data_IF_525838985665
#
_entry.id   IF_525838985665
#
_cell.length_a   1.000
_cell.length_b   1.000
_cell.length_c   1.000
_cell.angle_alpha   90.00
_cell.angle_beta   90.00
_cell.angle_gamma   90.00
#
_symmetry.space_group_name_H-M   'P 1'
#
loop_
_entity.id
_entity.type
_entity.pdbx_description
1 polymer ?
#
# COMPACT_ATOMS: atom_id res chain seq x y z
N UNK A 1 16.34 0.27 28.64
CA UNK A 1 16.55 0.18 27.11
C UNK A 1 16.59 1.27 26.58
N UNK A 2 17.47 1.77 25.52
CA UNK A 2 17.74 2.58 24.85
C UNK A 2 16.66 3.18 23.84
N UNK A 3 16.26 4.21 23.79
CA UNK A 3 14.97 4.20 22.53
C UNK A 3 15.60 4.36 21.24
N UNK A 4 16.46 4.42 20.62
CA UNK A 4 17.39 3.50 19.78
C UNK A 4 16.91 2.43 18.94
N UNK A 5 16.68 1.33 19.94
CA UNK A 5 16.06 -0.30 19.21
C UNK A 5 14.53 -0.34 19.39
N UNK A 6 14.32 0.50 20.14
CA UNK A 6 12.40 0.34 19.75
C UNK A 6 12.02 1.19 18.71
N UNK A 7 13.09 2.30 18.14
CA UNK A 7 13.05 2.61 16.56
C UNK A 7 13.33 1.56 15.36
N UNK A 8 13.61 0.66 15.76
CA UNK A 8 13.77 -0.18 14.69
C UNK A 8 12.92 -1.63 14.76
N UNK A 9 12.32 -1.71 16.60
CA UNK A 9 11.52 -2.52 16.08
C UNK A 9 9.99 -2.60 15.63
N UNK A 10 9.90 -1.59 15.00
CA UNK A 10 8.75 -1.15 13.77
C UNK A 10 8.92 -0.07 12.90
N UNK A 11 10.11 -0.26 12.22
CA UNK A 11 10.31 0.21 11.27
C UNK A 11 11.68 -0.02 10.26
N UNK A 12 11.17 -1.34 10.22
CA UNK A 12 12.91 -1.91 9.48
C UNK A 12 12.64 -1.35 7.52
N UNK A 13 11.58 -0.99 7.15
CA UNK A 13 11.10 -0.70 6.05
C UNK A 13 10.14 0.51 6.20
N UNK A 14 10.24 1.49 5.19
CA UNK A 14 9.82 2.83 5.06
C UNK A 14 8.90 2.60 3.89
N UNK A 15 7.57 1.90 3.60
CA UNK A 15 7.20 1.86 2.37
C UNK A 15 7.00 3.71 1.59
N UNK A 16 6.47 4.69 2.43
CA UNK A 16 6.14 5.50 2.19
C UNK A 16 7.77 6.72 1.43
N UNK A 17 8.22 6.42 2.33
CA UNK A 17 9.50 7.02 1.43
C UNK A 17 10.16 6.35 0.01
N UNK A 18 9.98 5.35 0.40
CA UNK A 18 10.06 4.32 -1.28
C UNK A 18 9.11 4.52 -2.24
N UNK A 19 7.71 5.08 -2.01
CA UNK A 19 7.05 5.63 -2.81
C UNK A 19 7.23 7.02 -3.05
N UNK A 20 7.98 7.82 -2.57
CA UNK A 20 8.07 9.23 -2.66
C UNK A 20 9.36 9.31 -3.70
N UNK A 21 10.30 7.64 -3.20
CA UNK A 21 12.02 7.65 -4.53
C UNK A 21 11.70 7.39 -5.84
N UNK A 22 10.25 6.32 -5.67
CA UNK A 22 10.28 5.89 -6.79
C UNK A 22 9.46 6.56 -7.70
N UNK A 23 8.22 7.27 -7.16
CA UNK A 23 8.09 8.11 -8.20
C UNK A 23 8.85 9.55 -9.09
N UNK A 24 9.96 9.93 -8.41
CA UNK A 24 10.57 10.67 -9.20
C UNK A 24 11.91 9.50 -10.02
N UNK A 25 11.58 8.35 -10.12
CA UNK A 25 12.44 7.36 -10.83
C UNK A 25 12.14 7.89 -12.51
N UNK A 26 13.22 7.61 -13.41
CA UNK A 26 12.65 7.54 -15.13
C UNK A 26 12.73 6.29 -15.39
N UNK A 27 12.94 5.21 -14.96
CA UNK A 27 13.06 3.92 -15.68
C UNK A 27 13.31 3.03 -14.05
N UNK A 28 12.72 1.98 -14.48
CA UNK A 28 12.42 0.49 -13.76
C UNK A 28 10.85 1.27 -12.92
N UNK A 29 10.49 0.28 -11.81
CA UNK A 29 9.25 0.10 -10.92
C UNK A 29 9.17 1.97 -11.36
N UNK A 30 7.71 2.67 -11.70
CA UNK A 30 7.64 3.72 -11.42
C UNK A 30 6.50 3.64 -10.43
N UNK A 31 6.50 4.67 -9.62
CA UNK A 31 5.08 5.03 -8.80
C UNK A 31 4.67 6.03 -9.38
N UNK A 32 3.50 5.59 -9.57
CA UNK A 32 2.49 6.78 -10.60
C UNK A 32 2.32 8.00 -9.37
N UNK A 33 1.28 7.55 -8.63
CA UNK A 33 0.56 8.15 -7.71
C UNK A 33 0.62 7.35 -6.27
N UNK A 34 0.55 8.19 -4.83
CA UNK A 34 0.72 7.72 -3.77
C UNK A 34 -0.23 8.05 -2.44
N UNK A 35 -0.84 7.38 -1.64
CA UNK A 35 -1.52 7.87 -0.38
C UNK A 35 -0.99 7.39 0.65
N UNK A 36 -1.36 8.02 1.87
CA UNK A 36 -1.24 7.45 3.08
C UNK A 36 -2.85 8.11 3.74
N UNK A 37 -3.20 6.75 4.58
CA UNK A 37 -4.74 7.00 5.38
C UNK A 37 -4.83 6.42 6.29
N UNK A 38 -4.95 7.27 7.57
CA UNK A 38 -5.42 6.70 8.96
C UNK A 38 -6.01 5.40 8.62
N UNK A 39 -5.88 4.09 9.30
CA UNK A 39 -7.08 3.26 9.27
C UNK A 39 -7.86 3.62 10.06
N UNK A 40 -9.65 3.43 9.34
CA UNK A 40 -10.94 3.71 10.19
C UNK A 40 -10.83 2.04 11.43
N UNK A 41 -12.05 2.60 12.09
CA UNK A 41 -12.11 1.95 12.79
C UNK A 41 -13.13 0.02 12.82
N UNK A 42 -13.40 0.05 11.64
CA UNK A 42 -14.13 -0.84 11.21
C UNK A 42 -12.91 -1.64 10.53
N UNK A 43 -11.90 -0.78 9.60
CA UNK A 43 -10.61 -1.35 8.82
C UNK A 43 -9.77 -1.59 9.89
N UNK A 44 -9.51 -0.96 11.26
CA UNK A 44 -8.63 -1.93 12.19
C UNK A 44 -9.54 -3.36 12.95
N UNK A 45 -10.93 -3.00 12.88
CA UNK A 45 -11.13 -4.20 13.58
C UNK A 45 -11.25 -6.07 12.15
N UNK A 46 -11.79 -5.55 11.50
CA UNK A 46 -11.39 -6.64 9.97
C UNK A 46 -9.76 -7.22 10.42
N UNK A 47 -8.95 -6.06 10.20
CA UNK A 47 -7.36 -6.19 10.09
C UNK A 47 -7.12 -7.13 11.60
N UNK A 48 -7.78 -6.84 12.75
CA UNK A 48 -7.04 -7.76 13.76
C UNK A 48 -8.00 -9.04 13.82
N UNK A 49 -9.68 -9.23 13.24
CA UNK A 49 -9.87 -10.35 12.85
C UNK A 49 -9.58 -11.27 11.95
N UNK A 50 -8.57 -10.89 10.78
CA UNK A 50 -7.71 -11.37 10.77
C UNK A 50 -6.51 -11.95 10.50
N UNK A 51 -5.89 -11.71 12.09
CA UNK A 51 -5.01 -11.74 12.59
C UNK A 51 -4.03 -11.04 11.93
N UNK A 52 -3.69 -10.46 11.20
CA UNK A 52 -2.76 -9.09 10.71
C UNK A 52 -2.43 -8.73 11.91
N UNK A 53 -2.62 -8.50 13.13
CA UNK A 53 -1.82 -7.65 14.38
C UNK A 53 -0.69 -8.48 14.89
N UNK A 54 -0.51 -9.66 14.78
CA UNK A 54 0.71 -10.11 14.66
C UNK A 54 1.85 -9.59 13.70
N UNK A 55 1.92 -10.00 12.86
CA UNK A 55 2.65 -9.32 12.02
C UNK A 55 3.17 -7.87 11.70
N UNK A 56 1.82 -7.24 12.38
CA UNK A 56 1.76 -5.67 11.80
C UNK A 56 1.09 -4.93 13.05
N UNK A 57 1.88 -5.15 14.37
CA UNK A 57 1.14 -4.55 15.66
C UNK A 57 1.26 -3.13 15.85
N UNK A 58 1.81 -2.40 15.25
CA UNK A 58 1.93 -1.18 15.26
C UNK A 58 1.17 -0.17 14.03
N UNK A 59 0.95 -1.22 12.93
CA UNK A 59 -0.08 -0.18 12.07
C UNK A 59 -0.81 0.39 12.12
N UNK A 60 -1.35 1.85 11.61
CA UNK A 60 -2.10 2.65 12.02
C UNK A 60 -2.77 3.53 10.97
N UNK A 61 -1.68 2.71 10.08
CA UNK A 61 -1.91 3.93 8.57
C UNK A 61 -2.13 2.27 7.22
N UNK A 62 -2.76 2.85 6.46
CA UNK A 62 -2.44 2.40 5.04
C UNK A 62 -1.80 3.39 4.19
N UNK A 63 -0.46 2.59 3.46
CA UNK A 63 -0.10 3.15 2.21
C UNK A 63 -1.00 2.44 1.26
N UNK A 64 -1.13 3.18 0.21
CA UNK A 64 -1.91 2.98 -1.28
C UNK A 64 -0.68 3.14 -2.18
N UNK A 65 0.04 2.73 -3.00
CA UNK A 65 0.98 3.00 -4.28
C UNK A 65 0.60 2.54 -5.29
N UNK A 66 0.12 3.17 -6.18
CA UNK A 66 -0.31 3.15 -7.51
C UNK A 66 1.28 2.82 -8.40
N UNK A 67 1.30 1.60 -9.02
CA UNK A 67 2.74 1.77 -9.73
C UNK A 67 2.79 0.95 -11.07
N UNK A 68 2.99 2.07 -12.17
CA UNK A 68 3.34 1.31 -13.20
C UNK A 68 4.74 0.67 -13.98
N UNK A 69 4.30 -0.48 -14.65
CA UNK A 69 5.38 -0.89 -15.10
C UNK A 69 5.44 -2.08 -15.73
N UNK A 70 5.99 -1.80 -17.34
CA UNK A 70 5.20 -2.21 -18.94
C UNK A 70 5.52 -3.66 -19.20
N UNK A 71 6.80 -4.49 -17.89
CA UNK A 71 7.13 -5.48 -17.86
C UNK A 71 6.34 -6.61 -17.10
N UNK A 72 5.68 -6.06 -16.30
CA UNK A 72 4.89 -7.03 -15.75
C UNK A 72 4.33 -8.29 -16.47
N UNK A 73 4.21 -9.44 -15.73
CA UNK A 73 2.51 -10.27 -16.26
C UNK A 73 2.36 -11.08 -15.26
N UNK A 74 0.83 -11.82 -15.29
CA UNK A 74 0.46 -12.20 -14.31
C UNK A 74 -0.69 -13.64 -15.22
N UNK A 75 0.02 -14.46 -14.82
CA UNK A 75 -0.67 -15.57 -15.35
C UNK A 75 -0.63 -15.13 -17.44
N UNK A 76 0.55 -15.40 -17.86
CA UNK A 76 0.61 -15.13 -19.12
C UNK A 76 0.07 -13.71 -19.89
N UNK A 77 -1.08 -13.12 -18.70
CA UNK A 77 -1.16 -11.84 -19.35
C UNK A 77 -0.86 -10.36 -18.57
N UNK A 78 -0.68 -9.38 -19.95
CA UNK A 78 0.26 -8.28 -19.07
C UNK A 78 -0.23 -7.41 -18.14
N UNK A 79 0.26 -7.01 -17.05
CA UNK A 79 -0.51 -6.54 -16.08
C UNK A 79 0.08 -5.54 -15.78
N UNK A 80 0.46 -4.46 -16.53
CA UNK A 80 1.08 -3.32 -16.24
C UNK A 80 1.06 -2.46 -15.07
N UNK A 81 -0.22 -2.36 -14.57
CA UNK A 81 -0.39 -1.16 -13.56
C UNK A 81 -0.56 -2.27 -12.28
N UNK A 82 -0.52 -1.76 -10.98
CA UNK A 82 -0.19 -2.45 -9.84
C UNK A 82 -0.35 -1.52 -8.82
N UNK A 83 -1.81 -1.74 -7.48
CA UNK A 83 -1.81 -1.62 -7.12
C UNK A 83 -1.38 -1.73 -5.47
N UNK A 84 -0.36 -0.93 -5.12
CA UNK A 84 -0.20 -2.19 -3.43
C UNK A 84 -0.38 -1.46 -2.37
N UNK A 85 -0.82 -2.13 -1.12
CA UNK A 85 -1.28 -1.31 0.16
C UNK A 85 -0.59 -2.49 0.81
N UNK A 86 -0.08 -1.17 2.31
CA UNK A 86 0.38 -1.92 2.98
C UNK A 86 0.18 -1.28 4.58
N UNK A 87 -0.25 -1.80 5.20
CA UNK A 87 -0.40 -1.39 6.63
C UNK A 87 1.18 -0.91 7.29
N UNK A 88 0.60 0.21 7.43
CA UNK A 88 2.06 0.74 8.62
C UNK A 88 1.64 1.97 9.56
N UNK A 89 2.70 1.95 10.15
CA UNK A 89 2.69 3.24 11.12
C UNK A 89 2.44 5.12 10.27
N UNK A 90 2.38 5.95 10.87
CA UNK A 90 2.19 7.41 10.35
C UNK A 90 2.83 7.92 9.65
N UNK A 91 4.27 7.42 9.42
CA UNK A 91 5.57 7.89 8.92
C UNK A 91 5.34 6.93 7.53
N UNK A 92 4.53 6.14 7.69
CA UNK A 92 5.08 5.13 6.19
C UNK A 92 5.77 3.95 6.52
N UNK A 93 6.44 3.68 8.12
CA UNK A 93 6.91 2.42 8.62
C UNK A 93 6.67 1.21 8.92
N UNK A 94 6.76 0.16 8.24
CA UNK A 94 6.47 -0.90 8.57
C UNK A 94 7.70 -2.41 8.40
N UNK A 95 7.25 -3.69 9.24
CA UNK A 95 8.09 -4.84 9.45
C UNK A 95 8.58 -5.39 8.10
N UNK A 96 7.56 -5.31 7.17
CA UNK A 96 8.34 -6.05 5.66
C UNK A 96 8.23 -4.97 4.85
N UNK A 97 8.46 -5.44 3.43
CA UNK A 97 8.63 -4.74 2.64
C UNK A 97 7.56 -5.11 1.25
N UNK A 98 6.72 -6.11 1.87
CA UNK A 98 5.96 -7.12 1.19
C UNK A 98 4.11 -6.41 1.10
N UNK A 99 3.62 -6.12 0.28
CA UNK A 99 2.42 -5.48 0.53
C UNK A 99 1.59 -6.42 1.33
N UNK A 100 0.49 -5.81 1.70
CA UNK A 100 -0.94 -6.66 2.46
C UNK A 100 -1.30 -7.43 1.10
N UNK A 101 -1.86 -6.07 0.11
CA UNK A 101 -2.68 -6.11 -0.73
C UNK A 101 -2.22 -6.30 -2.27
N UNK A 102 -1.89 -6.88 -3.32
CA UNK A 102 -1.57 -6.29 -4.47
C UNK A 102 -3.04 -6.49 -5.65
N UNK A 103 -3.44 -5.62 -6.29
CA UNK A 103 -4.20 -5.23 -7.02
C UNK A 103 -3.65 -5.13 -8.29
N UNK A 104 -4.01 -6.14 -9.59
CA UNK A 104 -3.15 -5.73 -10.86
C UNK A 104 -4.55 -6.02 -12.23
N UNK A 105 -4.07 -4.21 -12.71
CA UNK A 105 -4.79 -4.44 -13.84
C UNK A 105 -4.31 -4.62 -15.06
N UNK A 106 -5.32 -5.16 -16.09
CA UNK A 106 -4.37 -4.87 -17.50
C UNK A 106 -4.78 -4.01 -18.37
N UNK A 107 -5.42 -2.52 -17.49
CA UNK A 107 -5.53 -1.19 -18.76
C UNK A 107 -4.19 -0.19 -18.45
N UNK A 108 -3.99 -0.07 -19.56
CA UNK A 108 -3.17 0.73 -19.34
C UNK A 108 -3.41 2.10 -19.37
N UNK A 109 -4.67 2.43 -19.83
CA UNK A 109 -5.38 3.90 -19.90
C UNK A 109 -5.42 4.34 -18.16
N UNK A 110 -4.46 5.58 -18.54
CA UNK A 110 -4.79 6.25 -16.89
C UNK A 110 -5.24 6.95 -16.48
N UNK A 111 -6.20 7.03 -17.26
CA UNK A 111 -7.59 7.60 -16.90
C UNK A 111 -8.12 6.91 -15.39
N UNK A 112 -8.73 5.57 -16.40
CA UNK A 112 -9.47 4.56 -15.59
C UNK A 112 -8.10 4.54 -14.08
N UNK A 113 -7.11 3.61 -14.48
CA UNK A 113 -6.26 3.35 -13.84
C UNK A 113 -6.59 4.29 -12.23
N UNK A 114 -6.12 5.79 -12.54
CA UNK A 114 -6.31 6.83 -11.40
C UNK A 114 -7.88 6.56 -10.91
N UNK A 115 -8.76 6.93 -11.62
CA UNK A 115 -10.13 6.95 -10.95
C UNK A 115 -10.20 5.37 -10.06
N UNK A 116 -9.60 4.28 -10.58
CA UNK A 116 -9.88 3.50 -9.53
C UNK A 116 -9.06 2.87 -8.64
N UNK A 117 -7.77 4.13 -8.43
CA UNK A 117 -6.99 4.42 -7.20
C UNK A 117 -7.58 5.35 -6.13
N UNK A 118 -7.78 6.67 -7.09
CA UNK A 118 -8.74 7.08 -6.27
C UNK A 118 -10.15 6.81 -5.50
N UNK A 119 -10.71 6.13 -5.95
CA UNK A 119 -11.77 5.18 -5.64
C UNK A 119 -11.20 4.63 -4.54
N UNK A 120 -10.36 3.89 -4.18
CA UNK A 120 -9.55 2.75 -3.24
C UNK A 120 -9.09 3.82 -2.16
N UNK A 121 -8.63 5.39 -2.11
CA UNK A 121 -7.92 5.82 -1.44
C UNK A 121 -9.57 6.46 -1.03
N UNK A 122 -10.79 6.86 -1.28
CA UNK A 122 -12.03 7.08 -0.77
C UNK A 122 -12.09 6.29 0.16
N UNK A 123 -12.39 5.35 -0.14
CA UNK A 123 -12.83 3.81 0.16
C UNK A 123 -11.94 3.83 1.67
N UNK A 124 -10.75 3.48 1.57
CA UNK A 124 -10.13 4.39 3.10
C UNK A 124 -10.19 4.99 3.86
N UNK A 125 -10.51 6.21 3.14
CA UNK A 125 -10.29 7.55 4.34
C UNK A 125 -12.44 7.12 4.89
N UNK A 126 -13.11 6.51 4.08
CA UNK A 126 -14.32 6.22 4.90
C UNK A 126 -14.15 4.96 5.23
N UNK A 127 -13.71 4.15 5.41
CA UNK A 127 -13.28 3.00 7.09
C UNK A 127 -14.22 1.99 5.92
N UNK A 128 -13.91 1.40 4.75
CA UNK A 128 -14.59 0.53 4.06
C UNK A 128 -13.68 -0.10 2.92
N UNK A 129 -12.49 -0.16 3.10
CA UNK A 129 -11.22 -1.19 2.62
C UNK A 129 -11.36 -2.65 2.33
N UNK A 130 -11.52 -2.95 3.58
CA UNK A 130 -11.81 -4.96 3.85
C UNK A 130 -13.52 -4.90 3.44
N UNK A 131 -14.31 -3.67 3.33
CA UNK A 131 -16.00 -4.23 2.40
C UNK A 131 -15.99 -4.41 1.00
N UNK A 132 -15.04 -3.90 0.42
CA UNK A 132 -14.96 -3.33 -0.64
C UNK A 132 -13.66 -4.40 -1.68
N UNK A 133 -14.56 -4.93 -2.56
CA UNK A 133 -13.86 -5.63 -3.55
C UNK A 133 -12.82 -5.02 -4.80
N UNK A 134 -11.69 -5.15 -5.20
CA UNK A 134 -10.91 -4.39 -6.09
C UNK A 134 -10.47 -5.26 -7.00
#
# INVERSE_FOLDING_TARGET
>A
MKKRLKKKAGNRYNVLKRAKRESRKRRGYKCIDYAIVPMGVKDRSGFDEEGYILEYAYATHWVAELIYNKDIYFIDEKMPCIIRVFPCNKNGGTHTKFPLQLIFYKTEEPKIIMSIFQKLVEDMKNDCFWNTVY
#
